data_IF_476038720862
#
_entry.id   IF_476038720862
#
_cell.length_a   1.000
_cell.length_b   1.000
_cell.length_c   1.000
_cell.angle_alpha   90.00
_cell.angle_beta   90.00
_cell.angle_gamma   90.00
#
_symmetry.space_group_name_H-M   'P 1'
#
loop_
_entity.id
_entity.type
_entity.pdbx_description
1 polymer ?
#
# COMPACT_ATOMS: atom_id res chain seq x y z
N UNK A 1 37.40 -9.00 -17.57
CA UNK A 1 36.94 -8.27 -15.97
C UNK A 1 35.42 -7.98 -15.95
N UNK A 2 34.97 -9.05 -15.87
CA UNK A 2 33.43 -8.49 -16.22
C UNK A 2 32.93 -7.09 -15.16
N UNK A 3 32.43 -6.14 -15.66
CA UNK A 3 32.49 -4.89 -14.88
C UNK A 3 31.03 -5.32 -13.50
N UNK A 4 32.04 -5.16 -12.39
CA UNK A 4 30.93 -5.16 -11.25
C UNK A 4 29.70 -4.72 -11.05
N UNK A 5 29.51 -3.27 -11.62
CA UNK A 5 28.70 -2.26 -11.05
C UNK A 5 27.47 -2.58 -12.89
N UNK A 6 27.62 -3.12 -13.58
CA UNK A 6 26.52 -4.17 -14.40
C UNK A 6 25.99 -5.58 -14.00
N UNK A 7 26.11 -5.74 -13.05
CA UNK A 7 25.76 -7.38 -11.93
C UNK A 7 25.40 -6.79 -11.52
N UNK A 8 25.91 -6.03 -10.63
CA UNK A 8 25.07 -5.29 -9.54
C UNK A 8 23.77 -4.60 -9.22
N UNK A 9 23.91 -3.75 -10.87
CA UNK A 9 22.72 -3.08 -11.27
C UNK A 9 21.66 -4.21 -11.80
N UNK A 10 22.31 -5.47 -12.41
CA UNK A 10 21.49 -6.38 -12.26
C UNK A 10 20.73 -7.03 -11.40
N UNK A 11 21.09 -7.35 -10.76
CA UNK A 11 20.87 -8.48 -9.25
C UNK A 11 19.73 -7.12 -8.94
N UNK A 12 20.00 -5.96 -8.45
CA UNK A 12 18.96 -4.86 -8.31
C UNK A 12 17.16 -4.83 -8.63
N UNK A 13 17.55 -4.75 -10.34
CA UNK A 13 16.69 -4.85 -10.91
C UNK A 13 15.50 -5.86 -10.95
N UNK A 14 16.84 -7.02 -10.69
CA UNK A 14 15.54 -8.53 -10.37
C UNK A 14 15.21 -8.42 -8.77
N UNK A 15 15.89 -8.03 -7.73
CA UNK A 15 15.25 -7.90 -6.30
C UNK A 15 13.86 -6.48 -6.64
N UNK A 16 14.08 -5.96 -7.17
CA UNK A 16 12.91 -4.60 -7.41
C UNK A 16 11.94 -5.62 -7.89
N UNK A 17 11.98 -6.16 -8.84
CA UNK A 17 10.81 -7.33 -9.69
C UNK A 17 10.41 -8.33 -8.64
N UNK A 18 11.23 -9.28 -8.25
CA UNK A 18 10.64 -9.88 -7.35
C UNK A 18 9.94 -9.21 -5.95
N UNK A 19 10.36 -8.15 -5.23
CA UNK A 19 9.59 -7.14 -4.56
C UNK A 19 8.01 -6.85 -4.95
N UNK A 20 7.95 -7.06 -6.33
CA UNK A 20 6.77 -6.45 -6.84
C UNK A 20 5.97 -7.74 -7.38
N UNK A 21 6.40 -8.87 -8.01
CA UNK A 21 5.85 -9.52 -8.49
C UNK A 21 5.30 -10.87 -7.16
N UNK A 22 5.86 -10.86 -5.85
CA UNK A 22 5.20 -11.45 -4.68
C UNK A 22 3.98 -11.36 -4.41
N UNK A 23 4.39 -10.07 -3.66
CA UNK A 23 2.58 -9.24 -3.28
C UNK A 23 1.78 -9.16 -3.94
N UNK A 24 2.21 -8.59 -5.29
CA UNK A 24 1.26 -9.10 -6.15
C UNK A 24 0.45 -10.63 -6.51
N UNK A 25 1.28 -11.53 -6.60
CA UNK A 25 1.05 -13.05 -6.98
C UNK A 25 0.49 -13.44 -5.58
N UNK A 26 0.69 -12.97 -4.42
CA UNK A 26 0.21 -13.52 -3.34
C UNK A 26 -1.94 -12.49 -2.89
N UNK A 27 -1.64 -11.67 -3.35
CA UNK A 27 -3.34 -10.92 -3.63
C UNK A 27 -4.15 -11.81 -4.86
N UNK A 28 -3.21 -11.62 -5.86
CA UNK A 28 -4.16 -12.45 -7.22
C UNK A 28 -4.17 -13.92 -6.39
N UNK A 29 -3.19 -14.59 -6.00
CA UNK A 29 -3.68 -16.14 -5.10
C UNK A 29 -4.72 -15.98 -4.62
N UNK A 30 -4.71 -14.66 -3.62
CA UNK A 30 -5.85 -14.96 -2.67
C UNK A 30 -7.19 -14.69 -3.08
N UNK A 31 -7.06 -13.74 -3.88
CA UNK A 31 -8.48 -13.88 -4.62
C UNK A 31 -8.58 -15.29 -5.37
N UNK A 32 -8.17 -15.89 -6.26
CA UNK A 32 -8.24 -17.12 -6.66
C UNK A 32 -8.70 -18.34 -6.09
N UNK A 33 -8.20 -18.53 -5.27
CA UNK A 33 -7.91 -19.27 -4.39
C UNK A 33 -9.49 -19.56 -3.41
N UNK A 34 -9.34 -18.42 -2.17
CA UNK A 34 -10.47 -17.52 -1.89
C UNK A 34 -12.00 -18.18 -2.20
N UNK A 35 -12.71 -18.09 -1.11
CA UNK A 35 -13.68 -18.19 -1.81
C UNK A 35 -14.88 -17.20 -1.63
N UNK A 36 -15.08 -16.21 -2.88
CA UNK A 36 -15.70 -15.23 -3.57
C UNK A 36 -17.35 -15.27 -3.21
N UNK A 37 -17.57 -14.61 -2.20
CA UNK A 37 -18.99 -14.94 -1.40
C UNK A 37 -19.33 -12.86 -1.31
N UNK A 38 -19.42 -12.43 -1.90
CA UNK A 38 -19.91 -11.02 -1.97
C UNK A 38 -21.14 -10.65 -1.35
N UNK A 39 -21.84 -10.36 -0.53
CA UNK A 39 -22.91 -9.89 0.20
C UNK A 39 -23.06 -8.74 0.22
N UNK A 40 -24.42 -7.72 0.26
CA UNK A 40 -24.58 -6.34 0.51
C UNK A 40 -23.82 -6.22 2.04
N UNK A 41 -24.55 -6.69 2.88
CA UNK A 41 -23.84 -6.92 4.64
C UNK A 41 -22.36 -7.04 4.38
N UNK A 42 -21.90 -7.71 3.95
CA UNK A 42 -20.18 -7.63 3.77
C UNK A 42 -19.38 -6.22 3.16
N UNK A 43 -19.95 -5.70 2.24
CA UNK A 43 -19.80 -4.80 2.04
C UNK A 43 -20.25 -2.95 2.02
N UNK A 44 -21.15 -2.97 2.96
CA UNK A 44 -21.23 -2.19 3.77
C UNK A 44 -19.63 -1.56 4.88
N UNK A 45 -19.90 -0.03 4.56
CA UNK A 45 -18.79 0.82 6.29
C UNK A 45 -18.72 -0.23 7.09
N UNK A 46 -18.21 -0.25 7.87
CA UNK A 46 -17.83 -0.66 8.89
C UNK A 46 -18.42 0.19 10.14
N UNK A 47 -19.65 0.40 10.88
CA UNK A 47 -19.86 0.86 11.90
C UNK A 47 -20.58 0.82 13.22
N UNK A 48 -19.40 -0.55 13.52
CA UNK A 48 -19.81 -1.11 15.06
C UNK A 48 -21.20 -2.01 14.80
N UNK A 49 -21.61 -2.30 14.00
CA UNK A 49 -22.97 -3.01 13.82
C UNK A 49 -24.28 -1.94 13.09
N UNK A 50 -24.14 -0.86 13.09
CA UNK A 50 -24.79 0.22 12.82
C UNK A 50 -25.04 0.32 11.20
N UNK A 51 -26.23 1.12 10.77
CA UNK A 51 -26.24 1.77 8.80
C UNK A 51 -25.39 2.64 8.89
N UNK A 52 -24.14 2.36 8.31
CA UNK A 52 -23.59 4.46 7.87
C UNK A 52 -24.53 5.14 7.83
N UNK A 53 -24.61 6.54 8.39
CA UNK A 53 -25.48 7.68 8.18
C UNK A 53 -24.31 8.63 7.87
N UNK A 54 -25.11 9.92 6.51
CA UNK A 54 -24.86 10.81 6.44
C UNK A 54 -22.97 10.78 5.80
N UNK A 55 -22.42 11.63 5.63
CA UNK A 55 -21.00 11.73 4.34
C UNK A 55 -20.34 11.97 5.71
N UNK A 56 -19.11 11.16 5.83
CA UNK A 56 -18.11 11.42 6.51
C UNK A 56 -17.24 12.83 6.32
N UNK A 57 -17.55 14.22 6.96
CA UNK A 57 -17.10 14.93 7.08
C UNK A 57 -16.54 15.05 8.17
N UNK A 58 -14.92 14.49 8.28
CA UNK A 58 -14.13 14.59 9.74
C UNK A 58 -13.43 15.88 9.10
N UNK A 59 -13.35 16.86 10.12
CA UNK A 59 -12.26 18.09 9.86
C UNK A 59 -10.88 16.97 9.86
N UNK A 60 -10.09 17.15 8.81
CA UNK A 60 -8.68 16.71 8.62
C UNK A 60 -7.98 17.04 9.41
N UNK A 61 -7.00 17.64 10.33
CA UNK A 61 -6.32 18.23 11.51
C UNK A 61 -5.39 18.17 10.49
N UNK A 62 -4.62 19.32 10.74
CA UNK A 62 -3.44 19.59 9.58
C UNK A 62 -2.27 19.47 10.80
N UNK A 63 -2.44 18.77 11.73
CA UNK A 63 -1.00 18.58 12.45
C UNK A 63 0.34 17.57 12.20
N UNK A 64 -0.23 16.99 11.49
CA UNK A 64 0.70 15.69 10.52
C UNK A 64 1.44 16.44 9.41
N UNK A 65 1.07 17.91 8.65
CA UNK A 65 1.19 18.57 8.06
C UNK A 65 2.51 19.19 8.25
N UNK A 66 2.68 19.66 9.53
CA UNK A 66 4.22 19.98 9.74
C UNK A 66 5.85 19.15 9.69
N UNK A 67 5.36 17.85 10.54
CA UNK A 67 5.96 16.84 10.57
C UNK A 67 6.85 16.66 9.12
N UNK A 68 5.33 16.37 8.11
CA UNK A 68 5.92 15.83 6.57
C UNK A 68 6.68 17.59 6.06
N UNK A 69 7.00 18.53 6.57
CA UNK A 69 7.34 19.96 6.11
C UNK A 69 8.39 19.64 6.92
N UNK A 70 8.60 18.92 8.19
CA UNK A 70 10.02 19.21 8.81
C UNK A 70 10.91 18.10 8.02
N UNK A 71 10.10 16.93 7.84
CA UNK A 71 10.97 15.62 7.55
C UNK A 71 11.42 16.09 6.21
N UNK A 72 10.83 16.77 5.38
CA UNK A 72 10.67 16.92 3.93
C UNK A 72 12.41 17.77 3.84
N UNK A 73 12.76 18.64 4.94
CA UNK A 73 13.74 19.84 5.19
C UNK A 73 14.64 19.16 5.39
N UNK A 74 14.75 18.46 6.39
CA UNK A 74 15.83 17.76 7.18
C UNK A 74 16.33 16.11 6.25
N UNK A 75 15.34 15.58 5.17
CA UNK A 75 15.84 14.54 4.77
C UNK A 75 16.47 15.16 3.04
N UNK A 76 16.25 16.03 2.79
CA UNK A 76 17.00 16.58 2.18
C UNK A 76 18.84 17.29 2.61
N UNK A 77 19.42 17.16 3.45
CA UNK A 77 20.67 17.39 4.12
C UNK A 77 21.01 16.13 4.48
#
# INVERSE_FOLDING_TARGET
>A
MWNSELFNLLCLLLYIALSIILPVGMVLGAKIIGPSNPNRIKNLTFECGQVPVGESRAQFTTKYFLYAVIYAFFDLV
#
